data_IF_457750308899
#
_entry.id   IF_457750308899
#
_cell.length_a   1.000
_cell.length_b   1.000
_cell.length_c   1.000
_cell.angle_alpha   90.00
_cell.angle_beta   90.00
_cell.angle_gamma   90.00
#
_symmetry.space_group_name_H-M   'P 1'
#
loop_
_entity.id
_entity.type
_entity.pdbx_description
1 polymer ?
#
# COMPACT_ATOMS: atom_id res chain seq x y z
N UNK A 1 -30.17 0.89 16.96
CA UNK A 1 -29.82 -0.04 15.57
C UNK A 1 -28.13 -1.01 15.81
N UNK A 2 -28.65 -1.76 14.82
CA UNK A 2 -27.47 -2.92 15.57
C UNK A 2 -26.15 -2.64 14.42
N UNK A 3 -25.26 -3.28 15.08
CA UNK A 3 -24.08 -3.22 13.82
C UNK A 3 -24.35 -3.16 12.19
N UNK A 4 -25.23 -4.00 12.18
CA UNK A 4 -25.86 -4.72 11.17
C UNK A 4 -27.09 -3.71 10.23
N UNK A 5 -26.86 -2.84 10.43
CA UNK A 5 -28.35 -1.54 10.15
C UNK A 5 -27.46 -0.87 9.62
N UNK A 6 -26.15 -0.49 9.64
CA UNK A 6 -25.04 0.15 9.22
C UNK A 6 -24.74 -0.47 7.87
N UNK A 7 -25.31 -1.55 7.57
CA UNK A 7 -24.83 -2.27 6.24
C UNK A 7 -26.05 -2.44 5.40
N UNK A 8 -26.74 -2.09 5.39
CA UNK A 8 -28.19 -2.03 4.46
C UNK A 8 -28.17 -1.55 3.12
N UNK A 9 -27.16 -0.48 2.92
CA UNK A 9 -26.90 0.37 1.98
C UNK A 9 -25.99 -0.33 0.78
N UNK A 10 -25.56 -1.08 0.80
CA UNK A 10 -25.07 -1.88 -0.43
C UNK A 10 -25.14 -2.83 -0.98
N UNK A 11 -25.76 -4.30 -0.51
CA UNK A 11 -26.03 -5.51 -0.76
C UNK A 11 -27.66 -5.85 -0.22
N UNK A 12 -28.29 -5.22 -1.25
CA UNK A 12 -29.68 -5.88 -1.30
C UNK A 12 -29.65 -7.37 -1.52
N UNK A 13 -29.38 -8.67 -0.83
CA UNK A 13 -29.66 -10.30 -0.53
C UNK A 13 -29.72 -10.57 0.92
N UNK A 14 -30.03 -11.65 2.15
CA UNK A 14 -29.66 -12.22 2.67
C UNK A 14 -30.10 -11.40 4.17
N UNK A 15 -31.15 -12.19 5.00
CA UNK A 15 -31.19 -11.61 6.55
C UNK A 15 -30.90 -12.97 7.29
N UNK A 16 -30.81 -12.05 8.55
CA UNK A 16 -30.10 -13.05 9.30
C UNK A 16 -29.09 -13.67 9.77
N UNK A 17 -28.18 -13.30 10.14
CA UNK A 17 -27.30 -14.11 11.52
C UNK A 17 -26.37 -13.42 12.52
N UNK A 18 -27.41 -12.98 13.34
CA UNK A 18 -26.66 -13.46 14.78
C UNK A 18 -25.96 -14.49 15.26
N UNK A 19 -24.45 -14.03 15.49
CA UNK A 19 -23.67 -14.92 16.15
C UNK A 19 -23.61 -14.87 17.48
N UNK A 20 -23.84 -15.48 18.16
CA UNK A 20 -23.64 -15.26 19.82
C UNK A 20 -22.17 -16.11 19.58
N UNK A 21 -21.22 -15.74 20.68
CA UNK A 21 -20.10 -16.75 21.38
C UNK A 21 -20.39 -18.27 21.08
N UNK A 22 -20.20 -19.11 21.07
CA UNK A 22 -20.15 -20.82 21.24
C UNK A 22 -19.26 -21.14 22.01
N UNK A 23 -20.10 -21.93 22.67
CA UNK A 23 -19.44 -23.02 24.08
C UNK A 23 -19.19 -24.28 23.13
N UNK A 24 -17.28 -24.17 24.39
CA UNK A 24 -17.22 -25.87 23.88
C UNK A 24 -17.83 -26.55 24.58
N UNK A 25 -18.03 -27.47 24.33
CA UNK A 25 -18.62 -28.83 25.24
C UNK A 25 -17.53 -30.39 25.87
N UNK A 26 -17.64 -29.60 26.74
CA UNK A 26 -16.61 -31.05 27.48
C UNK A 26 -17.04 -32.25 27.63
N UNK A 27 -16.32 -33.77 27.74
CA UNK A 27 -16.78 -34.51 27.43
C UNK A 27 -17.73 -35.52 28.78
N UNK A 28 -18.50 -36.13 28.99
CA UNK A 28 -19.26 -36.22 30.02
C UNK A 28 -18.96 -37.51 30.21
N UNK A 29 -18.37 -37.97 31.72
CA UNK A 29 -18.27 -39.01 32.44
C UNK A 29 -19.42 -39.62 32.84
N UNK A 30 -19.51 -40.83 32.28
CA UNK A 30 -20.52 -41.85 32.68
C UNK A 30 -20.65 -42.47 34.10
N UNK A 31 -21.66 -42.38 34.57
CA UNK A 31 -22.22 -42.64 35.59
C UNK A 31 -23.83 -43.55 35.92
N UNK A 32 -23.74 -44.83 36.23
CA UNK A 32 -24.76 -45.98 36.02
C UNK A 32 -26.05 -45.42 36.77
N UNK A 33 -27.22 -46.02 36.19
CA UNK A 33 -28.08 -46.20 36.76
C UNK A 33 -28.18 -47.09 38.02
N UNK A 34 -29.61 -46.37 39.17
CA UNK A 34 -30.18 -46.89 39.98
C UNK A 34 -31.48 -46.79 39.99
N UNK A 35 -32.42 -47.98 40.13
CA UNK A 35 -34.19 -47.03 39.74
C UNK A 35 -34.98 -47.28 41.18
N UNK A 36 -36.06 -47.00 41.17
CA UNK A 36 -37.18 -46.77 42.25
C UNK A 36 -36.98 -45.86 43.35
N UNK A 37 -37.93 -45.11 43.96
CA UNK A 37 -39.82 -45.33 43.91
C UNK A 37 -40.16 -44.04 43.81
N UNK A 38 -41.46 -43.86 43.03
CA UNK A 38 -42.78 -42.80 43.77
C UNK A 38 -43.29 -42.88 44.99
N UNK A 39 -43.42 -41.68 45.87
CA UNK A 39 -43.59 -41.23 46.91
C UNK A 39 -43.91 -39.61 47.08
N UNK A 40 -45.04 -39.21 46.65
CA UNK A 40 -46.06 -38.13 47.50
C UNK A 40 -44.81 -36.72 47.52
N UNK A 41 -46.01 -35.84 47.12
CA UNK A 41 -45.55 -34.20 47.18
C UNK A 41 -45.48 -33.30 48.67
N UNK A 42 -44.32 -32.59 48.71
CA UNK A 42 -44.67 -31.83 49.66
C UNK A 42 -43.55 -30.67 49.19
N UNK A 43 -43.96 -29.26 48.64
CA UNK A 43 -43.47 -27.96 48.68
C UNK A 43 -42.34 -28.26 49.51
N UNK A 44 -40.84 -27.77 49.56
CA UNK A 44 -40.03 -27.42 50.04
C UNK A 44 -39.62 -25.83 49.88
N UNK A 45 -40.17 -25.29 51.00
CA UNK A 45 -39.36 -23.32 50.91
C UNK A 45 -37.94 -23.64 50.12
N UNK A 46 -38.54 -22.43 48.87
CA UNK A 46 -37.18 -22.30 48.47
C UNK A 46 -36.18 -21.05 49.29
N UNK A 47 -35.30 -21.97 49.88
CA UNK A 47 -34.01 -21.43 50.54
C UNK A 47 -33.59 -20.27 49.35
N UNK A 48 -33.84 -19.04 49.36
CA UNK A 48 -33.07 -17.75 49.07
C UNK A 48 -31.37 -18.37 49.30
N UNK A 49 -31.23 -18.87 48.00
CA UNK A 49 -29.27 -19.04 47.42
C UNK A 49 -29.23 -17.15 47.96
N UNK A 50 -28.36 -16.82 48.08
CA UNK A 50 -27.68 -15.51 48.67
C UNK A 50 -27.30 -15.26 46.77
N UNK A 51 -27.78 -13.77 46.30
CA UNK A 51 -27.37 -13.71 45.37
C UNK A 51 -25.89 -13.59 45.20
N UNK A 52 -24.91 -14.33 44.85
CA UNK A 52 -23.83 -13.81 44.54
C UNK A 52 -23.39 -12.35 43.90
N UNK A 53 -23.01 -11.24 44.24
CA UNK A 53 -23.30 -9.95 44.06
C UNK A 53 -21.85 -10.36 42.39
N UNK A 54 -22.24 -9.83 41.47
CA UNK A 54 -21.26 -10.40 40.37
C UNK A 54 -19.59 -9.90 40.59
N UNK A 55 -18.97 -10.99 40.32
CA UNK A 55 -17.43 -10.32 40.93
C UNK A 55 -17.15 -9.48 39.84
N UNK A 56 -16.62 -8.19 39.98
CA UNK A 56 -16.57 -6.84 39.21
C UNK A 56 -15.05 -7.62 38.76
N UNK A 57 -14.58 -7.72 37.12
CA UNK A 57 -13.39 -7.76 36.44
C UNK A 57 -12.96 -6.09 36.40
N UNK A 58 -11.93 -6.15 37.06
CA UNK A 58 -11.40 -4.72 36.80
C UNK A 58 -10.94 -4.49 36.02
N UNK A 59 -10.50 -5.72 35.17
CA UNK A 59 -9.49 -4.86 33.56
C UNK A 59 -10.60 -4.78 32.57
N UNK A 60 -11.37 -5.54 32.78
CA UNK A 60 -13.12 -5.22 31.75
C UNK A 60 -13.53 -3.62 32.09
N UNK A 61 -13.58 -3.19 33.36
CA UNK A 61 -14.13 -1.74 33.73
C UNK A 61 -13.14 -1.13 33.20
N UNK A 62 -11.78 -1.33 33.25
CA UNK A 62 -10.75 0.05 32.78
C UNK A 62 -10.93 0.30 30.91
N UNK A 63 -10.78 -1.31 30.76
CA UNK A 63 -11.01 -1.55 29.22
C UNK A 63 -12.26 -0.84 28.18
N UNK A 64 -13.86 -0.86 29.13
CA UNK A 64 -14.82 -0.82 28.24
C UNK A 64 -14.26 0.51 28.33
N UNK A 65 -13.81 1.55 28.59
CA UNK A 65 -14.11 2.77 28.51
C UNK A 65 -13.49 3.22 26.76
N UNK A 66 -12.97 2.62 26.20
CA UNK A 66 -12.26 2.72 25.06
C UNK A 66 -13.34 1.40 23.90
N UNK A 67 -14.61 1.25 24.74
CA UNK A 67 -15.16 0.37 23.80
C UNK A 67 -15.79 0.86 22.56
N UNK A 68 -15.42 1.84 22.12
CA UNK A 68 -16.09 2.72 20.71
C UNK A 68 -14.67 2.22 19.75
N UNK A 69 -13.80 2.20 20.64
CA UNK A 69 -12.54 1.98 19.26
C UNK A 69 -11.77 0.67 19.31
N UNK A 70 -12.46 0.24 20.13
CA UNK A 70 -12.25 -1.64 19.95
C UNK A 70 -13.60 -2.20 19.16
N UNK A 71 -14.83 -1.35 18.86
CA UNK A 71 -15.10 -1.64 18.07
C UNK A 71 -15.38 -1.05 16.47
N UNK A 72 -14.68 -0.29 16.74
CA UNK A 72 -14.07 0.95 15.14
C UNK A 72 -13.32 -0.25 14.74
N UNK A 73 -12.14 -0.51 15.44
CA UNK A 73 -10.96 -1.90 14.88
C UNK A 73 -11.76 -2.27 14.20
N UNK A 74 -12.40 -3.10 14.72
CA UNK A 74 -13.26 -4.46 14.35
C UNK A 74 -14.52 -4.00 12.90
N UNK A 75 -14.84 -2.68 12.56
CA UNK A 75 -15.01 -2.24 11.98
C UNK A 75 -14.36 -1.85 10.40
N UNK A 76 -13.41 -1.30 10.91
CA UNK A 76 -11.71 -1.27 9.66
C UNK A 76 -11.37 -2.55 9.10
N UNK A 77 -11.45 -3.19 10.33
CA UNK A 77 -11.29 -4.82 9.43
C UNK A 77 -12.30 -5.74 8.66
N UNK A 78 -13.72 -5.28 9.21
CA UNK A 78 -14.77 -5.75 8.01
C UNK A 78 -14.76 -5.04 6.36
N UNK A 79 -13.99 -3.83 6.21
CA UNK A 79 -13.91 -3.03 5.18
C UNK A 79 -12.53 -3.45 4.60
N UNK A 80 -11.90 -4.07 4.94
CA UNK A 80 -10.14 -4.58 4.57
C UNK A 80 -8.99 -3.43 5.21
N UNK A 81 -9.98 -2.72 6.15
CA UNK A 81 -8.38 -1.94 6.66
C UNK A 81 -8.06 -1.88 8.09
N UNK A 82 -6.58 -2.48 7.46
CA UNK A 82 -6.03 -2.68 9.23
C UNK A 82 -5.16 -2.16 9.80
N UNK A 83 -4.92 -0.87 9.37
CA UNK A 83 -4.16 0.37 10.19
C UNK A 83 -4.46 0.25 11.29
N UNK A 84 -3.29 0.64 12.20
CA UNK A 84 -3.04 0.51 13.71
C UNK A 84 -3.90 1.90 14.12
N UNK A 85 -5.01 1.89 15.06
CA UNK A 85 -5.66 2.95 15.85
C UNK A 85 -5.30 3.17 17.10
N UNK A 86 -5.00 4.16 17.51
CA UNK A 86 -5.01 4.57 19.54
C UNK A 86 -6.43 5.56 19.76
N UNK A 87 -6.05 5.61 20.92
CA UNK A 87 -7.27 6.17 21.95
C UNK A 87 -6.57 6.38 23.19
N UNK A 88 -6.62 7.54 24.23
CA UNK A 88 -6.05 8.07 25.44
C UNK A 88 -7.73 8.99 26.16
N UNK A 89 -7.73 8.25 27.12
CA UNK A 89 -8.27 9.36 28.47
C UNK A 89 -7.32 10.50 28.97
N UNK A 90 -8.11 11.55 28.50
CA UNK A 90 -7.50 13.00 29.38
C UNK A 90 -7.67 13.15 30.90
N UNK A 91 -7.34 13.74 31.10
CA UNK A 91 -7.55 14.48 32.97
C UNK A 91 -8.45 14.26 33.37
N UNK A 92 -9.64 14.99 32.18
CA UNK A 92 -11.47 15.38 32.42
C UNK A 92 -11.63 13.93 32.34
N UNK A 93 -11.32 12.89 31.82
CA UNK A 93 -12.49 11.69 31.40
C UNK A 93 -12.78 11.02 30.36
N UNK A 94 -12.72 12.47 29.64
CA UNK A 94 -13.02 12.41 27.99
C UNK A 94 -11.86 11.67 27.45
N UNK A 95 -12.43 10.40 26.25
CA UNK A 95 -11.12 9.53 25.59
C UNK A 95 -11.57 10.16 24.35
N UNK A 96 -10.68 10.62 23.71
CA UNK A 96 -10.45 11.01 22.44
C UNK A 96 -9.27 9.78 21.42
N UNK A 97 -9.67 9.74 20.45
CA UNK A 97 -9.02 9.13 18.93
C UNK A 97 -7.75 9.38 18.70
N UNK A 98 -6.90 9.06 17.93
CA UNK A 98 -5.75 9.40 17.64
C UNK A 98 -5.70 8.23 16.43
N UNK A 99 -5.17 8.69 15.36
CA UNK A 99 -4.77 8.08 14.24
C UNK A 99 -3.50 8.49 13.57
N UNK A 100 -2.91 8.42 12.33
CA UNK A 100 -1.51 8.52 11.68
C UNK A 100 -2.59 9.08 10.44
N UNK A 101 -2.54 10.19 9.76
CA UNK A 101 -3.01 10.13 8.54
C UNK A 101 -1.97 10.59 7.40
N UNK A 102 -2.03 9.61 6.50
CA UNK A 102 -1.42 9.83 5.48
C UNK A 102 -1.11 11.20 4.63
N UNK A 103 -0.59 12.51 4.63
CA UNK A 103 -0.32 12.99 4.35
C UNK A 103 0.41 13.72 2.96
N UNK A 104 0.64 13.07 2.80
CA UNK A 104 1.29 12.31 1.33
C UNK A 104 1.36 11.16 0.72
N UNK A 105 1.14 10.95 -0.68
CA UNK A 105 0.47 9.88 -1.48
C UNK A 105 1.76 8.95 -1.63
N UNK A 106 3.12 9.46 -0.96
CA UNK A 106 4.21 8.37 -1.55
C UNK A 106 4.89 7.32 0.15
N UNK A 107 4.17 8.02 0.81
CA UNK A 107 4.87 7.74 1.99
C UNK A 107 4.04 6.95 3.56
N UNK A 108 4.30 5.65 3.59
CA UNK A 108 3.31 5.60 4.89
C UNK A 108 3.69 4.88 5.72
N UNK A 109 3.70 5.30 6.99
CA UNK A 109 4.02 4.21 8.47
C UNK A 109 3.99 2.52 7.87
N UNK A 110 4.76 1.65 8.58
CA UNK A 110 4.65 0.43 8.82
C UNK A 110 3.87 0.11 9.95
N UNK A 111 2.88 -0.71 9.90
CA UNK A 111 2.27 -0.79 11.26
C UNK A 111 2.88 -1.11 12.29
N UNK A 112 4.05 -1.48 12.31
CA UNK A 112 5.19 -1.87 13.34
C UNK A 112 5.98 -0.43 13.60
N UNK A 113 5.91 0.54 12.94
CA UNK A 113 6.62 2.13 12.61
C UNK A 113 5.07 2.81 13.54
N UNK A 114 4.20 2.68 13.16
CA UNK A 114 3.12 3.55 13.54
C UNK A 114 2.80 3.10 15.09
N UNK A 115 3.04 1.20 15.36
CA UNK A 115 2.60 1.68 16.93
C UNK A 115 3.80 1.93 17.76
N UNK A 116 4.86 1.56 17.31
CA UNK A 116 5.94 2.09 18.17
C UNK A 116 6.31 3.76 18.33
N UNK A 117 5.28 4.43 17.27
CA UNK A 117 5.80 6.08 17.64
C UNK A 117 4.07 6.58 18.32
N UNK A 118 3.17 5.51 18.08
CA UNK A 118 2.13 5.86 19.36
C UNK A 118 2.00 5.29 20.76
N UNK A 119 3.22 4.20 20.81
CA UNK A 119 3.49 3.85 22.21
C UNK A 119 4.43 5.13 22.86
N UNK A 120 5.26 5.51 22.43
CA UNK A 120 6.53 6.48 22.52
C UNK A 120 6.09 7.65 22.82
N UNK A 121 4.81 8.30 21.71
CA UNK A 121 3.83 9.45 22.08
C UNK A 121 3.44 9.35 23.28
N UNK A 122 1.97 8.16 23.64
CA UNK A 122 1.75 8.32 24.81
C UNK A 122 2.79 8.08 26.29
N UNK A 123 3.21 7.37 26.31
CA UNK A 123 4.17 7.25 27.06
C UNK A 123 4.31 8.47 27.81
N UNK A 124 4.89 8.97 27.03
CA UNK A 124 5.74 10.33 27.40
C UNK A 124 4.92 11.32 27.55
N UNK A 125 3.52 11.38 27.07
CA UNK A 125 1.95 12.35 27.78
C UNK A 125 1.54 12.03 28.93
N UNK A 126 1.41 10.08 29.13
CA UNK A 126 1.36 9.36 30.36
C UNK A 126 2.25 10.33 31.13
N UNK A 127 3.66 9.95 31.41
CA UNK A 127 4.31 10.03 32.24
C UNK A 127 4.49 11.90 32.79
N UNK A 128 4.10 12.50 31.89
CA UNK A 128 4.07 14.37 31.68
C UNK A 128 2.78 14.12 32.41
N UNK A 129 1.96 13.24 32.70
CA UNK A 129 0.07 13.76 33.18
C UNK A 129 -0.68 14.15 32.59
N UNK A 130 -0.14 14.35 31.32
CA UNK A 130 -1.34 15.06 30.29
C UNK A 130 -2.49 14.06 29.80
N UNK A 131 -2.24 12.78 29.99
CA UNK A 131 -3.35 11.77 29.65
C UNK A 131 -3.14 10.96 31.24
N UNK A 132 -4.26 10.07 31.36
CA UNK A 132 -4.33 9.15 32.41
C UNK A 132 -4.36 7.54 31.80
N UNK A 133 -4.53 7.35 30.34
CA UNK A 133 -4.25 6.16 30.23
C UNK A 133 -4.65 5.90 28.49
N UNK A 134 -3.77 4.99 28.06
CA UNK A 134 -4.08 5.01 26.73
C UNK A 134 -4.15 3.47 26.17
N UNK A 135 -4.75 3.36 24.65
CA UNK A 135 -5.01 1.70 24.16
C UNK A 135 -4.02 2.20 23.01
N UNK A 136 -3.55 1.40 22.40
CA UNK A 136 -3.44 0.54 20.64
C UNK A 136 -3.96 -0.30 20.48
N UNK A 137 -4.55 -0.56 19.08
CA UNK A 137 -4.81 -1.42 18.70
C UNK A 137 -4.49 -1.67 17.66
N UNK A 138 -4.03 -2.72 17.10
CA UNK A 138 -3.43 -3.45 15.66
C UNK A 138 -3.43 -4.77 15.42
N UNK A 139 -3.41 -5.12 14.16
CA UNK A 139 -3.29 -6.72 14.33
C UNK A 139 -2.68 -7.27 14.15
N UNK A 140 -2.50 -8.11 14.74
CA UNK A 140 -1.33 -9.33 15.05
C UNK A 140 -1.49 -10.84 14.89
N UNK A 141 -0.28 -11.65 15.34
CA UNK A 141 -0.08 -12.87 15.32
C UNK A 141 -0.70 -13.58 16.65
N UNK A 142 -1.71 -12.50 17.15
CA UNK A 142 -2.22 -13.38 18.58
C UNK A 142 -3.04 -14.13 18.53
N UNK A 143 -2.93 -15.91 19.15
CA UNK A 143 -4.32 -16.48 18.80
C UNK A 143 -4.32 -17.20 20.23
N UNK A 144 -4.40 -16.53 21.04
CA UNK A 144 -4.52 -17.00 22.40
C UNK A 144 -2.77 -17.59 22.76
N UNK A 145 -1.78 -17.38 22.30
CA UNK A 145 -0.68 -17.65 22.51
C UNK A 145 0.08 -16.43 23.27
N UNK A 146 -0.12 -15.65 23.37
CA UNK A 146 0.69 -14.22 23.90
C UNK A 146 1.60 -13.81 22.99
N UNK A 147 0.87 -13.90 21.50
CA UNK A 147 2.14 -13.36 20.48
C UNK A 147 1.31 -12.51 19.74
N UNK A 148 1.79 -11.26 20.64
CA UNK A 148 1.21 -9.68 20.29
C UNK A 148 1.99 -9.23 19.33
N UNK A 149 2.77 -9.72 19.06
CA UNK A 149 3.89 -9.32 17.55
C UNK A 149 2.64 -9.12 16.12
N UNK A 150 2.95 -7.23 16.01
CA UNK A 150 2.03 -6.88 14.02
C UNK A 150 2.30 -8.04 13.51
N UNK A 151 1.02 -8.52 12.61
CA UNK A 151 0.88 -9.09 11.48
C UNK A 151 1.29 -7.97 10.33
N UNK A 152 2.00 -8.31 9.41
CA UNK A 152 2.12 -7.59 8.03
C UNK A 152 1.93 -8.18 7.54
N UNK A 153 1.23 -9.51 7.20
CA UNK A 153 0.70 -10.14 5.80
C UNK A 153 -0.56 -10.75 6.24
N UNK A 154 -1.27 -11.18 5.08
CA UNK A 154 -2.47 -11.47 5.30
C UNK A 154 -2.82 -12.67 5.86
N UNK A 155 -1.75 -13.88 5.74
CA UNK A 155 -1.26 -15.24 6.32
C UNK A 155 -1.00 -15.18 8.07
N UNK A 156 -0.82 -13.77 8.20
CA UNK A 156 0.00 -13.70 10.11
C UNK A 156 -1.73 -13.02 10.56
N UNK A 157 -2.42 -12.52 9.96
CA UNK A 157 -3.54 -12.06 10.60
C UNK A 157 -4.10 -12.87 11.48
N UNK A 158 -4.19 -12.86 12.97
CA UNK A 158 -5.41 -13.94 13.93
C UNK A 158 -5.69 -13.04 15.31
N UNK A 159 -5.20 -12.29 15.25
CA UNK A 159 -6.24 -11.34 16.10
C UNK A 159 -6.17 -10.22 16.17
N UNK A 160 -6.71 -9.09 17.28
CA UNK A 160 -6.89 -7.33 17.11
C UNK A 160 -5.79 -8.01 18.61
N UNK A 161 -4.47 -6.83 18.62
CA UNK A 161 -3.80 -6.72 20.02
C UNK A 161 -4.83 -5.38 20.53
N UNK A 162 -4.49 -5.28 22.19
CA UNK A 162 -4.85 -4.30 22.71
C UNK A 162 -3.76 -4.34 23.64
N UNK A 163 -2.62 -2.94 23.00
CA UNK A 163 -1.84 -2.51 24.03
C UNK A 163 -2.11 -1.47 24.79
N UNK A 164 -2.17 -1.46 26.64
CA UNK A 164 -2.61 -0.34 26.62
C UNK A 164 -1.79 -0.41 28.11
N UNK A 165 -1.65 0.80 29.14
CA UNK A 165 -1.00 1.36 30.21
C UNK A 165 -1.91 2.64 30.71
N UNK A 166 -2.33 2.06 31.77
CA UNK A 166 -3.46 2.98 33.03
C UNK A 166 -2.13 3.91 33.82
N UNK A 167 -2.48 5.17 34.24
CA UNK A 167 -1.73 5.68 34.93
C UNK A 167 -1.06 4.93 37.08
N UNK A 168 0.03 4.56 37.03
CA UNK A 168 0.04 3.59 37.87
C UNK A 168 0.02 2.14 38.14
N UNK A 169 -0.18 1.83 36.80
CA UNK A 169 -0.21 0.51 36.35
C UNK A 169 0.69 0.02 35.93
N UNK A 170 1.25 -1.42 36.00
CA UNK A 170 2.24 -1.81 34.61
C UNK A 170 1.84 -1.91 33.25
N UNK A 171 2.58 -1.45 32.24
CA UNK A 171 1.98 -1.62 30.46
C UNK A 171 1.56 -3.01 30.43
N UNK A 172 -0.23 -3.25 29.77
CA UNK A 172 -0.35 -4.94 29.50
C UNK A 172 -0.53 -4.48 28.19
N UNK A 173 -1.11 -6.01 27.28
CA UNK A 173 -1.34 -6.31 26.48
C UNK A 173 -2.20 -7.58 26.57
N UNK A 174 -3.34 -7.41 26.14
CA UNK A 174 -4.74 -8.73 25.40
C UNK A 174 -4.84 -8.77 23.68
N UNK A 175 -5.83 -9.33 23.97
CA UNK A 175 -6.02 -9.59 22.26
C UNK A 175 -7.63 -10.26 22.45
N UNK A 176 -8.52 -10.16 21.18
CA UNK A 176 -8.92 -10.50 20.42
C UNK A 176 -9.03 -11.09 19.53
N UNK A 177 -8.86 -12.34 18.97
CA UNK A 177 -8.65 -13.27 18.10
C UNK A 177 -9.69 -13.65 17.20
N UNK A 178 -9.37 -13.82 15.99
CA UNK A 178 -10.22 -14.07 15.17
C UNK A 178 -10.24 -14.93 14.06
N UNK A 179 -10.49 -15.86 13.33
CA UNK A 179 -10.85 -16.33 12.00
C UNK A 179 -11.59 -15.94 10.83
N UNK A 180 -10.59 -16.67 9.53
CA UNK A 180 -11.47 -16.30 8.66
C UNK A 180 -11.82 -17.81 8.29
N UNK A 181 -13.09 -17.71 7.87
CA UNK A 181 -13.93 -18.57 7.57
C UNK A 181 -14.94 -18.06 6.59
N UNK A 182 -14.83 -19.27 5.12
CA UNK A 182 -15.82 -18.56 4.09
C UNK A 182 -16.08 -17.28 3.38
N UNK A 183 -15.03 -16.40 3.52
CA UNK A 183 -15.07 -14.95 3.20
C UNK A 183 -16.07 -14.22 4.98
N UNK A 184 -15.84 -15.17 5.52
CA UNK A 184 -16.65 -14.34 6.98
C UNK A 184 -15.47 -14.33 7.91
N UNK A 185 -15.88 -13.59 8.85
CA UNK A 185 -14.59 -13.38 10.16
C UNK A 185 -15.22 -13.66 11.53
N UNK A 186 -15.07 -14.38 11.81
CA UNK A 186 -15.41 -14.97 13.30
C UNK A 186 -14.16 -14.71 14.32
N UNK A 187 -15.00 -14.07 15.42
CA UNK A 187 -14.30 -13.60 16.64
C UNK A 187 -14.38 -14.27 18.20
N UNK A 188 -13.44 -14.62 18.28
CA UNK A 188 -13.87 -15.65 19.91
C UNK A 188 -13.86 -14.93 21.00
N UNK A 189 -13.82 -13.71 21.47
CA UNK A 189 -13.31 -12.52 22.54
C UNK A 189 -12.30 -12.37 23.06
N UNK A 190 -11.91 -12.01 24.18
CA UNK A 190 -11.70 -11.86 24.98
C UNK A 190 -11.35 -12.26 26.23
N UNK A 191 -10.25 -13.96 26.41
CA UNK A 191 -9.95 -15.13 26.99
C UNK A 191 -10.33 -14.06 28.45
N UNK A 192 -9.80 -13.04 28.86
CA UNK A 192 -9.76 -12.71 30.37
C UNK A 192 -11.29 -12.29 30.60
N UNK A 193 -11.63 -12.47 29.57
CA UNK A 193 -13.41 -11.47 29.65
C UNK A 193 -14.49 -12.92 29.72
N UNK A 194 -15.53 -12.38 30.92
CA UNK A 194 -16.84 -12.93 30.55
C UNK A 194 -17.49 -13.20 29.07
N UNK A 195 -18.19 -13.85 28.53
CA UNK A 195 -19.48 -14.14 28.19
C UNK A 195 -20.24 -12.75 27.68
N UNK A 196 -20.66 -12.42 28.99
CA UNK A 196 -21.38 -11.24 29.47
C UNK A 196 -20.73 -9.89 28.70
N UNK A 197 -19.76 -9.95 29.26
CA UNK A 197 -18.23 -8.57 29.26
C UNK A 197 -17.84 -8.70 27.83
N UNK A 198 -17.81 -10.00 27.15
CA UNK A 198 -17.43 -9.85 25.55
C UNK A 198 -18.82 -9.16 25.29
N UNK A 199 -19.86 -9.80 25.29
CA UNK A 199 -20.87 -9.39 24.68
C UNK A 199 -21.15 -7.97 24.68
N UNK A 200 -21.44 -7.50 26.05
CA UNK A 200 -21.46 -6.27 25.77
C UNK A 200 -20.60 -5.09 25.03
N UNK A 201 -19.07 -5.52 24.65
CA UNK A 201 -18.33 -5.00 24.06
C UNK A 201 -18.68 -5.17 22.34
N UNK A 202 -18.85 -6.42 22.07
CA UNK A 202 -18.92 -6.44 20.51
C UNK A 202 -21.24 -5.58 20.33
N UNK A 203 -21.78 -5.87 21.73
CA UNK A 203 -22.56 -4.73 20.99
C UNK A 203 -22.61 -3.30 21.47
N UNK A 204 -21.73 -2.87 21.25
CA UNK A 204 -21.60 -1.49 21.48
C UNK A 204 -21.15 -0.81 19.96
N UNK A 205 -22.14 0.15 20.26
CA UNK A 205 -23.04 0.28 19.24
C UNK A 205 -21.98 2.47 18.57
N UNK A 206 -21.31 2.37 17.39
CA UNK A 206 -21.10 3.32 17.28
C UNK A 206 -22.02 4.36 16.69
N UNK A 207 -21.75 5.72 16.91
CA UNK A 207 -22.76 6.70 16.66
C UNK A 207 -22.41 7.03 14.85
N UNK A 208 -23.79 7.39 14.32
CA UNK A 208 -23.32 7.44 12.87
C UNK A 208 -23.18 8.70 12.61
N UNK A 209 -22.16 9.23 12.00
CA UNK A 209 -21.23 10.73 11.65
C UNK A 209 -20.56 11.13 12.83
N UNK A 210 -20.09 10.87 13.79
CA UNK A 210 -19.23 10.96 14.96
C UNK A 210 -18.02 10.89 14.25
N UNK A 211 -17.33 11.59 14.36
CA UNK A 211 -15.49 11.80 14.16
C UNK A 211 -14.99 11.67 15.42
N UNK A 212 -14.29 10.37 15.66
CA UNK A 212 -14.15 9.11 16.11
C UNK A 212 -12.50 9.52 16.80
N UNK A 213 -11.48 10.21 15.56
CA UNK A 213 -10.23 10.35 15.41
C UNK A 213 -10.21 12.51 15.57
N UNK A 214 -10.53 12.63 16.57
CA UNK A 214 -10.38 14.38 16.90
C UNK A 214 -9.12 14.81 16.99
N UNK A 215 -7.29 14.18 16.81
CA UNK A 215 -6.02 14.18 17.23
C UNK A 215 -6.06 13.32 15.83
N UNK A 216 -5.34 14.03 15.19
CA UNK A 216 -4.57 13.48 13.91
C UNK A 216 -3.25 13.93 13.62
N UNK A 217 -2.06 12.89 13.38
CA UNK A 217 -0.80 13.34 13.08
C UNK A 217 -0.66 13.34 11.80
N UNK A 218 0.18 14.19 10.68
CA UNK A 218 0.46 13.42 8.87
C UNK A 218 1.56 13.12 9.52
N UNK A 219 1.86 12.04 8.54
CA UNK A 219 2.93 11.49 7.83
C UNK A 219 3.69 12.49 6.97
N UNK A 220 4.84 12.46 7.74
CA UNK A 220 5.65 13.10 6.60
C UNK A 220 6.90 11.88 5.91
N UNK A 221 7.28 12.03 4.76
CA UNK A 221 8.31 11.41 4.15
C UNK A 221 9.48 12.03 5.08
N UNK A 222 10.62 11.04 5.32
CA UNK A 222 12.05 11.64 5.81
C UNK A 222 12.13 12.03 4.58
N UNK A 223 13.25 13.30 4.84
CA UNK A 223 13.82 14.22 4.09
C UNK A 223 15.15 14.91 4.33
N UNK A 224 16.08 14.52 3.81
CA UNK A 224 17.09 15.75 3.92
C UNK A 224 18.07 15.94 2.49
N UNK A 225 18.65 17.65 2.66
CA UNK A 225 19.22 17.97 1.84
C UNK A 225 20.87 17.75 2.07
N UNK A 226 20.85 17.35 1.17
CA UNK A 226 22.93 16.73 1.03
C UNK A 226 23.81 18.26 0.71
N UNK A 227 25.24 17.97 1.05
CA UNK A 227 25.90 19.04 0.45
C UNK A 227 26.17 19.21 -0.84
N UNK A 228 25.83 18.67 -1.79
CA UNK A 228 25.11 18.86 -3.21
C UNK A 228 24.22 20.00 -3.12
N UNK A 229 23.44 20.39 -2.24
CA UNK A 229 21.67 20.95 -2.37
C UNK A 229 20.77 20.46 -3.32
N UNK A 230 20.88 18.62 -3.31
CA UNK A 230 20.07 18.27 -3.57
C UNK A 230 18.97 17.77 -2.34
N UNK A 231 17.90 17.77 -2.85
CA UNK A 231 16.63 17.39 -1.62
C UNK A 231 16.62 15.91 -2.01
N UNK A 232 16.76 14.91 -1.15
CA UNK A 232 16.70 13.42 -0.63
C UNK A 232 15.45 13.50 0.10
N UNK A 233 13.99 12.79 -0.66
CA UNK A 233 13.29 12.01 -0.05
C UNK A 233 12.84 10.83 0.15
N UNK A 234 12.24 9.79 0.97
CA UNK A 234 11.94 8.58 0.98
C UNK A 234 10.55 8.44 0.55
N UNK A 235 10.24 7.22 0.11
CA UNK A 235 9.02 6.49 -0.61
C UNK A 235 9.00 5.06 0.18
N UNK A 236 8.21 5.04 0.30
CA UNK A 236 8.09 3.39 0.90
C UNK A 236 6.54 2.50 -0.24
N UNK A 237 6.17 3.77 -1.24
CA UNK A 237 4.43 2.63 -1.67
C UNK A 237 4.63 2.62 -3.21
N UNK A 238 5.88 3.24 -3.28
CA UNK A 238 5.89 3.07 -4.99
C UNK A 238 6.29 1.44 -5.25
N UNK A 239 5.92 0.78 -6.68
CA UNK A 239 6.24 -0.27 -7.02
C UNK A 239 6.22 0.10 -8.61
N UNK A 240 6.61 -1.15 -9.28
CA UNK A 240 6.84 -1.41 -10.88
C UNK A 240 5.62 -1.91 -11.34
N UNK A 241 4.76 -2.25 -10.81
CA UNK A 241 3.17 -2.72 -11.52
C UNK A 241 2.72 -2.16 -12.78
N UNK A 242 2.88 -0.58 -12.76
CA UNK A 242 2.02 -0.06 -13.86
C UNK A 242 3.66 -0.39 -15.07
N UNK A 243 4.80 -0.46 -14.95
CA UNK A 243 6.03 -0.31 -15.64
C UNK A 243 5.98 -1.66 -16.53
N UNK A 244 6.17 -3.33 -15.59
CA UNK A 244 5.54 -4.22 -16.07
C UNK A 244 4.51 -4.70 -16.69
N UNK A 245 3.22 -3.69 -16.69
CA UNK A 245 2.17 -3.41 -17.02
C UNK A 245 2.15 -2.85 -18.87
N UNK A 246 3.23 -2.33 -18.49
CA UNK A 246 3.24 -1.57 -19.90
C UNK A 246 4.32 -2.62 -21.03
N UNK A 247 5.17 -3.05 -20.12
CA UNK A 247 6.03 -3.99 -21.26
C UNK A 247 5.28 -5.33 -21.26
N UNK A 248 4.87 -6.00 -21.03
CA UNK A 248 3.80 -7.21 -20.79
C UNK A 248 2.32 -7.38 -21.47
N UNK A 249 1.98 -5.77 -21.47
CA UNK A 249 0.65 -5.71 -21.54
C UNK A 249 -0.23 -5.69 -20.64
N UNK A 250 -1.38 -5.20 -20.54
CA UNK A 250 -1.92 -4.78 -19.07
C UNK A 250 -3.00 -6.14 -19.27
N UNK A 251 -3.83 -6.54 -19.97
CA UNK A 251 -4.45 -8.15 -19.83
C UNK A 251 -3.62 -9.06 -19.54
N UNK A 252 -2.71 -9.38 -20.69
CA UNK A 252 -1.66 -10.55 -20.14
C UNK A 252 -0.55 -9.97 -19.04
N UNK A 253 -0.96 -9.17 -18.57
CA UNK A 253 0.24 -9.14 -17.07
C UNK A 253 -0.72 -9.42 -16.45
N UNK A 254 -2.10 -8.95 -16.14
CA UNK A 254 -3.17 -9.80 -15.35
C UNK A 254 -3.37 -11.03 -15.26
N UNK A 255 -2.87 -12.12 -16.28
CA UNK A 255 -3.58 -13.23 -16.54
C UNK A 255 -2.51 -14.27 -16.98
N UNK A 256 -1.45 -13.50 -16.93
CA UNK A 256 -0.27 -14.22 -16.95
C UNK A 256 0.75 -14.43 -15.68
N UNK A 257 1.66 -15.41 -15.80
CA UNK A 257 2.37 -15.79 -14.35
C UNK A 257 3.95 -15.03 -14.70
N UNK A 258 4.58 -13.66 -15.46
CA UNK A 258 5.39 -12.91 -15.70
C UNK A 258 6.28 -12.81 -14.60
N UNK A 259 5.77 -12.39 -13.20
CA UNK A 259 6.16 -12.91 -11.79
C UNK A 259 7.65 -14.39 -11.80
N UNK A 260 7.33 -15.09 -12.02
CA UNK A 260 7.50 -16.25 -12.04
C UNK A 260 8.61 -16.54 -13.18
N UNK A 261 8.70 -15.60 -14.30
CA UNK A 261 9.49 -15.35 -15.17
C UNK A 261 10.45 -14.40 -14.70
N UNK A 262 9.88 -13.27 -14.15
CA UNK A 262 11.14 -12.29 -13.65
C UNK A 262 12.03 -13.28 -12.81
N UNK A 263 11.64 -13.49 -11.99
CA UNK A 263 12.29 -14.13 -10.95
C UNK A 263 13.18 -15.26 -10.79
N UNK A 264 12.64 -16.26 -12.12
CA UNK A 264 13.44 -17.23 -12.83
C UNK A 264 14.61 -16.43 -13.49
N UNK A 265 14.87 -15.40 -14.01
CA UNK A 265 15.60 -14.62 -14.88
C UNK A 265 16.67 -14.34 -13.57
N UNK A 266 16.48 -13.64 -12.60
CA UNK A 266 16.98 -13.02 -11.60
C UNK A 266 18.07 -14.24 -10.55
N UNK A 267 17.38 -15.32 -10.53
CA UNK A 267 17.67 -16.54 -10.13
C UNK A 267 19.27 -16.95 -10.60
N UNK A 268 18.82 -17.21 -11.90
CA UNK A 268 19.50 -17.26 -12.93
C UNK A 268 20.87 -16.24 -12.87
N UNK A 269 20.95 -14.81 -13.07
CA UNK A 269 21.73 -13.89 -12.80
C UNK A 269 22.34 -14.09 -11.71
N UNK A 270 22.00 -14.45 -10.26
CA UNK A 270 22.76 -14.71 -9.01
C UNK A 270 23.68 -15.90 -9.17
N UNK A 271 23.60 -16.95 -10.31
CA UNK A 271 24.36 -17.76 -10.63
C UNK A 271 26.04 -17.65 -11.13
N UNK A 272 27.02 -17.98 -9.65
CA UNK A 272 28.53 -17.67 -10.30
C UNK A 272 28.80 -18.28 -11.33
N UNK A 273 28.09 -19.49 -12.40
CA UNK A 273 28.62 -19.63 -13.98
C UNK A 273 26.86 -19.14 -14.56
N UNK A 274 26.85 -18.27 -15.11
CA UNK A 274 25.40 -17.79 -15.76
C UNK A 274 24.90 -18.27 -16.47
N UNK A 275 23.65 -19.35 -17.13
CA UNK A 275 24.30 -19.87 -18.54
C UNK A 275 24.19 -19.08 -19.44
N UNK A 276 24.79 -19.79 -20.50
CA UNK A 276 25.40 -18.64 -21.73
C UNK A 276 24.18 -17.90 -22.54
N UNK A 277 22.52 -18.08 -22.03
CA UNK A 277 21.74 -17.64 -22.91
C UNK A 277 20.88 -16.52 -21.62
N UNK A 278 21.40 -16.08 -20.94
CA UNK A 278 20.96 -15.31 -19.95
C UNK A 278 20.44 -14.14 -21.15
N UNK A 279 21.74 -13.44 -22.12
CA UNK A 279 21.48 -12.56 -22.85
C UNK A 279 20.07 -12.58 -24.04
N UNK A 280 20.08 -13.61 -24.43
CA UNK A 280 18.85 -13.38 -25.05
C UNK A 280 17.48 -13.82 -24.27
N UNK A 281 17.42 -13.64 -22.99
CA UNK A 281 16.00 -13.83 -21.92
C UNK A 281 15.91 -12.14 -21.23
N UNK A 282 17.06 -11.12 -22.06
CA UNK A 282 17.43 -10.06 -21.33
C UNK A 282 17.77 -8.60 -21.98
N UNK A 283 18.30 -8.73 -23.29
CA UNK A 283 18.55 -7.87 -23.86
C UNK A 283 17.58 -8.21 -25.78
N UNK A 284 16.87 -7.39 -25.88
CA UNK A 284 15.89 -7.66 -27.21
C UNK A 284 16.13 -6.31 -28.00
N UNK A 285 15.86 -6.05 -28.89
CA UNK A 285 15.46 -5.25 -29.78
C UNK A 285 14.65 -3.57 -29.41
N UNK A 286 15.33 -3.28 -28.93
CA UNK A 286 14.91 -1.21 -28.22
C UNK A 286 14.61 -1.65 -26.63
N UNK A 287 14.61 -2.84 -26.29
CA UNK A 287 14.29 -3.11 -24.49
C UNK A 287 15.24 -3.87 -23.87
N UNK A 288 16.07 -3.54 -22.83
CA UNK A 288 16.52 -4.52 -22.15
C UNK A 288 16.14 -4.47 -20.47
N UNK A 289 15.97 -6.13 -20.10
CA UNK A 289 15.92 -6.41 -18.65
C UNK A 289 17.06 -6.26 -18.02
N UNK A 290 17.35 -4.75 -17.63
CA UNK A 290 18.33 -5.12 -16.70
C UNK A 290 18.42 -5.34 -15.40
N UNK A 291 18.90 -6.32 -15.07
CA UNK A 291 19.35 -7.14 -13.53
C UNK A 291 20.36 -6.31 -12.91
N UNK A 292 20.10 -5.89 -11.71
CA UNK A 292 20.81 -5.45 -10.20
C UNK A 292 21.32 -6.74 -9.31
N UNK A 293 21.85 -6.87 -9.12
CA UNK A 293 22.33 -8.21 -8.04
C UNK A 293 23.32 -7.58 -6.61
N UNK A 294 22.20 -7.31 -5.70
CA UNK A 294 22.97 -6.86 -4.11
C UNK A 294 23.23 -8.16 -2.92
N UNK A 295 23.93 -8.01 -2.12
CA UNK A 295 23.69 -9.45 -1.31
C UNK A 295 22.21 -9.28 -0.51
N UNK A 296 21.47 -8.42 -0.36
CA UNK A 296 20.40 -8.09 0.10
C UNK A 296 18.79 -8.01 -0.81
N UNK A 297 19.25 -7.90 -2.33
CA UNK A 297 17.87 -7.37 -2.82
C UNK A 297 18.51 -7.75 -4.39
N UNK A 298 18.03 -8.51 -5.13
CA UNK A 298 17.99 -8.70 -6.24
C UNK A 298 16.72 -7.93 -7.27
N UNK A 299 16.95 -6.94 -8.21
CA UNK A 299 16.38 -5.93 -9.01
C UNK A 299 16.19 -6.47 -10.67
N UNK A 300 15.47 -6.34 -11.02
CA UNK A 300 14.71 -6.44 -12.79
C UNK A 300 14.34 -5.37 -12.77
N UNK A 301 14.94 -4.89 -14.04
CA UNK A 301 13.81 -3.57 -14.51
C UNK A 301 14.29 -3.64 -15.96
N UNK A 302 12.36 -3.10 -16.37
CA UNK A 302 12.77 -3.21 -18.16
C UNK A 302 13.46 -1.54 -18.61
N UNK A 303 14.42 -1.43 -19.58
CA UNK A 303 15.06 -0.34 -19.94
C UNK A 303 14.96 0.08 -21.41
N UNK A 304 13.91 1.17 -22.07
CA UNK A 304 14.34 1.16 -22.82
C UNK A 304 15.65 1.89 -24.10
N UNK A 305 16.01 1.59 -24.81
CA UNK A 305 17.50 2.16 -24.85
C UNK A 305 17.33 3.27 -26.19
N UNK A 306 18.00 3.95 -25.74
CA UNK A 306 17.70 5.57 -26.91
C UNK A 306 19.16 5.97 -26.34
N UNK A 307 19.32 6.97 -27.82
CA UNK A 307 20.36 8.16 -27.55
C UNK A 307 20.00 9.63 -27.22
N UNK A 308 18.72 9.58 -27.43
CA UNK A 308 18.49 10.95 -26.63
C UNK A 308 18.87 11.77 -25.74
N UNK A 309 20.03 12.37 -25.54
CA UNK A 309 20.79 12.90 -24.29
C UNK A 309 19.83 14.12 -24.14
N UNK A 310 20.09 14.67 -23.11
CA UNK A 310 19.54 15.74 -22.14
C UNK A 310 20.54 16.63 -21.11
N UNK A 311 20.62 18.03 -21.25
CA UNK A 311 21.30 18.70 -19.58
C UNK A 311 20.17 18.55 -19.03
N UNK A 312 20.46 17.94 -17.80
CA UNK A 312 19.48 17.83 -16.22
C UNK A 312 20.50 18.33 -15.36
N UNK A 313 19.54 18.89 -14.57
CA UNK A 313 20.27 19.66 -13.48
C UNK A 313 19.53 18.72 -12.38
N UNK A 314 19.80 17.60 -11.48
CA UNK A 314 19.37 17.35 -10.33
C UNK A 314 18.94 18.24 -9.28
N UNK A 315 17.66 18.53 -8.89
CA UNK A 315 16.69 19.08 -7.59
C UNK A 315 16.42 18.49 -6.87
N UNK A 316 15.81 16.85 -6.55
CA UNK A 316 15.61 16.49 -5.48
C UNK A 316 15.76 14.54 -6.35
N UNK A 317 15.48 13.74 -5.56
CA UNK A 317 15.73 12.68 -5.51
C UNK A 317 14.92 11.96 -4.61
N UNK A 318 14.07 11.12 -5.37
CA UNK A 318 12.69 9.86 -4.09
C UNK A 318 13.38 8.99 -4.07
N UNK A 319 14.19 8.35 -3.18
CA UNK A 319 14.88 6.86 -3.10
C UNK A 319 13.50 6.17 -2.67
N UNK A 320 13.39 4.92 -2.99
CA UNK A 320 12.53 3.62 -2.53
C UNK A 320 13.09 2.96 -1.58
N UNK A 321 12.21 3.09 -0.31
CA UNK A 321 12.96 2.55 1.43
C UNK A 321 12.66 0.81 1.11
N UNK A 322 11.43 0.87 0.61
CA UNK A 322 11.00 -0.29 0.32
C UNK A 322 12.01 -1.70 -0.50
N UNK A 323 12.55 -0.57 -1.88
CA UNK A 323 14.03 -1.16 -2.23
C UNK A 323 15.31 -1.10 -1.67
N UNK A 324 15.87 -1.15 -0.75
CA UNK A 324 16.97 -0.63 -0.11
C UNK A 324 17.52 0.65 -0.86
N UNK A 325 16.79 1.56 -0.91
CA UNK A 325 16.98 2.79 -1.56
C UNK A 325 18.08 2.64 -3.30
N UNK A 326 17.65 1.72 -3.83
CA UNK A 326 18.68 0.54 -4.94
C UNK A 326 17.52 1.51 -6.06
N UNK A 327 16.50 2.39 -6.11
CA UNK A 327 15.52 2.59 -7.20
C UNK A 327 15.18 4.25 -6.79
N UNK A 328 15.15 4.82 -7.66
CA UNK A 328 14.86 6.20 -6.98
C UNK A 328 14.16 7.10 -8.31
N UNK A 329 13.11 7.73 -8.21
CA UNK A 329 12.50 9.23 -9.32
C UNK A 329 13.50 9.96 -9.12
N UNK A 330 14.59 10.77 -10.10
CA UNK A 330 15.25 12.01 -10.23
C UNK A 330 14.36 13.04 -10.73
N UNK A 331 14.44 13.74 -10.16
CA UNK A 331 14.12 15.37 -10.55
C UNK A 331 14.52 16.37 -10.86
N UNK A 332 14.47 17.41 -11.51
CA UNK A 332 15.18 18.67 -11.79
C UNK A 332 14.77 19.12 -12.90
N UNK A 333 15.22 20.52 -13.66
CA UNK A 333 14.76 20.66 -14.37
C UNK A 333 16.04 20.44 -15.79
N UNK A 334 15.73 20.52 -17.05
CA UNK A 334 16.10 20.16 -18.49
C UNK A 334 16.25 21.07 -18.80
N UNK A 335 17.56 21.69 -19.91
CA UNK A 335 17.95 22.71 -20.63
C UNK A 335 17.56 23.96 -19.71
N UNK A 336 17.34 23.94 -18.59
CA UNK A 336 17.30 25.16 -17.76
C UNK A 336 15.86 26.10 -18.53
N UNK A 337 14.87 24.94 -18.87
CA UNK A 337 13.28 25.42 -19.31
C UNK A 337 12.27 24.82 -18.80
N UNK A 338 12.42 23.27 -18.43
CA UNK A 338 11.52 22.71 -18.17
C UNK A 338 11.49 21.74 -17.57
N UNK A 339 10.58 20.85 -16.18
CA UNK A 339 10.62 20.31 -15.70
C UNK A 339 10.70 18.80 -15.90
N UNK A 340 11.60 18.24 -15.08
CA UNK A 340 11.71 16.23 -15.86
C UNK A 340 11.72 15.43 -14.34
N UNK A 341 10.99 14.54 -14.22
CA UNK A 341 10.95 13.82 -13.64
C UNK A 341 11.07 12.16 -14.54
N UNK A 342 12.05 11.48 -13.97
CA UNK A 342 12.66 10.57 -14.87
C UNK A 342 12.96 9.05 -13.60
N UNK A 343 12.29 7.74 -13.59
CA UNK A 343 12.51 6.49 -12.77
C UNK A 343 14.05 6.25 -13.84
N UNK A 344 15.06 6.12 -12.35
CA UNK A 344 16.59 6.42 -13.15
C UNK A 344 16.73 4.78 -12.88
N UNK A 345 17.06 4.20 -14.21
CA UNK A 345 17.32 3.05 -14.33
C UNK A 345 18.66 2.71 -14.23
N UNK A 346 19.71 3.26 -14.02
CA UNK A 346 21.11 2.81 -13.44
C UNK A 346 21.32 3.68 -11.61
N UNK A 347 20.18 3.76 -11.01
CA UNK A 347 20.33 4.50 -9.59
C UNK A 347 21.38 3.68 -9.04
N UNK A 348 21.33 2.18 -9.08
CA UNK A 348 21.87 1.68 -7.92
C UNK A 348 23.23 1.52 -8.16
N UNK A 349 23.80 1.86 -9.40
CA UNK A 349 24.93 1.48 -9.84
C UNK A 349 25.92 3.10 -9.36
N UNK A 350 24.80 3.86 -10.10
CA UNK A 350 25.12 5.43 -10.18
C UNK A 350 24.92 6.72 -9.04
N UNK A 351 24.29 5.97 -7.80
CA UNK A 351 23.77 6.70 -6.86
C UNK A 351 24.80 7.77 -6.04
N UNK A 352 26.33 7.21 -6.61
CA UNK A 352 27.25 8.53 -5.61
C UNK A 352 26.62 9.63 -6.64
N UNK A 353 27.10 8.92 -8.28
CA UNK A 353 27.31 10.68 -9.05
C UNK A 353 25.94 11.26 -8.77
N UNK A 354 24.84 10.77 -8.63
CA UNK A 354 23.52 11.28 -8.52
C UNK A 354 23.26 12.06 -7.62
N UNK A 355 23.85 11.94 -6.30
CA UNK A 355 23.75 12.28 -5.24
C UNK A 355 24.98 14.13 -4.79
N UNK A 356 26.10 13.59 -5.47
CA UNK A 356 27.18 14.49 -5.90
C UNK A 356 27.25 14.87 -6.97
N UNK A 357 26.85 15.00 -7.62
CA UNK A 357 26.79 15.79 -9.41
C UNK A 357 25.08 16.17 -9.66
N UNK A 358 24.73 17.41 -9.02
CA UNK A 358 23.84 18.35 -9.79
C UNK A 358 23.88 18.45 -11.12
N UNK A 359 24.89 18.81 -11.87
CA UNK A 359 24.73 18.95 -13.57
C UNK A 359 24.67 17.22 -14.42
N UNK A 360 24.11 16.79 -14.87
CA UNK A 360 24.19 15.25 -15.60
C UNK A 360 23.99 15.36 -16.76
N UNK A 361 24.39 14.90 -17.69
CA UNK A 361 23.71 14.17 -19.16
C UNK A 361 23.22 12.94 -19.02
N UNK A 362 21.94 13.31 -19.14
CA UNK A 362 21.16 12.02 -18.74
C UNK A 362 20.45 11.39 -20.23
N UNK A 363 20.34 10.41 -20.69
CA UNK A 363 19.38 9.38 -21.73
C UNK A 363 18.15 9.71 -20.91
N UNK A 364 17.23 9.81 -22.06
CA UNK A 364 15.75 9.43 -21.47
C UNK A 364 15.00 8.95 -22.63
N UNK A 365 14.13 7.74 -21.83
CA UNK A 365 13.40 7.04 -22.58
C UNK A 365 11.70 6.61 -21.90
N UNK A 366 10.76 5.77 -22.29
CA UNK A 366 9.40 6.04 -21.70
C UNK A 366 8.80 4.67 -22.09
N UNK A 367 8.28 4.26 -21.46
CA UNK A 367 7.21 2.97 -21.14
C UNK A 367 5.97 3.55 -21.56
N UNK A 368 5.31 3.35 -22.47
CA UNK A 368 3.71 3.79 -22.54
C UNK A 368 2.87 2.69 -22.46
N UNK A 369 1.98 3.06 -21.29
CA UNK A 369 1.06 2.43 -20.50
C UNK A 369 -0.11 2.46 -21.54
N UNK A 370 -0.86 2.94 -22.19
CA UNK A 370 -1.37 3.35 -22.77
C UNK A 370 -1.29 4.32 -24.39
N UNK A 371 -1.72 4.25 -25.51
CA UNK A 371 -1.41 5.10 -26.70
C UNK A 371 -2.77 5.15 -27.46
N UNK A 372 -3.38 5.95 -27.52
CA UNK A 372 -4.52 6.69 -28.28
C UNK A 372 -4.02 7.52 -29.67
N UNK A 373 -5.25 8.10 -30.29
CA UNK A 373 -5.32 8.58 -31.11
C UNK A 373 -5.71 9.73 -30.70
N UNK A 374 -5.06 11.17 -30.50
CA UNK A 374 -5.38 12.21 -30.25
C UNK A 374 -5.87 13.14 -31.54
N UNK A 375 -7.22 13.43 -30.94
CA UNK A 375 -8.44 13.72 -32.13
C UNK A 375 -9.13 15.06 -31.38
N UNK A 376 -8.79 16.07 -30.35
CA UNK A 376 -9.50 16.67 -29.77
C UNK A 376 -8.32 17.79 -29.65
N UNK A 377 -8.61 18.82 -30.04
CA UNK A 377 -7.86 20.01 -30.08
C UNK A 377 -8.39 20.93 -29.61
N UNK A 378 -9.43 20.98 -28.76
CA UNK A 378 -9.96 21.88 -28.22
C UNK A 378 -9.88 21.50 -26.94
N UNK A 379 -9.66 23.12 -25.83
CA UNK A 379 -9.91 22.79 -24.35
C UNK A 379 -11.39 23.35 -23.76
N UNK A 380 -11.46 22.48 -22.80
CA UNK A 380 -12.51 22.99 -22.12
C UNK A 380 -13.27 24.44 -22.39
N UNK A 381 -12.60 25.27 -22.52
CA UNK A 381 -13.23 26.67 -22.53
C UNK A 381 -13.40 26.81 -23.86
N UNK A 382 -13.34 25.72 -24.85
CA UNK A 382 -13.43 26.27 -26.34
C UNK A 382 -12.20 26.97 -27.48
N UNK A 383 -10.77 27.04 -26.38
CA UNK A 383 -9.93 27.51 -27.02
C UNK A 383 -9.16 26.62 -28.11
N UNK A 384 -8.83 26.78 -28.97
CA UNK A 384 -8.03 25.71 -30.27
C UNK A 384 -6.58 25.61 -29.90
N UNK A 385 -6.14 24.70 -29.37
CA UNK A 385 -4.82 24.23 -29.70
C UNK A 385 -4.27 24.13 -30.99
N UNK A 386 -3.27 24.48 -31.73
CA UNK A 386 -2.26 24.50 -32.59
C UNK A 386 -2.05 23.41 -32.74
N UNK A 387 -2.51 22.62 -34.40
CA UNK A 387 -2.25 21.64 -34.41
C UNK A 387 -1.02 20.95 -34.60
N UNK A 388 0.19 21.24 -34.21
CA UNK A 388 1.40 21.37 -33.94
C UNK A 388 1.68 21.06 -32.79
N UNK A 389 0.66 21.38 -31.34
CA UNK A 389 0.86 21.23 -29.95
C UNK A 389 1.28 20.01 -29.68
N UNK A 390 2.10 20.24 -28.76
CA UNK A 390 2.61 18.30 -27.52
C UNK A 390 2.79 18.81 -26.57
N UNK A 391 2.63 18.39 -25.81
CA UNK A 391 3.03 18.24 -24.34
C UNK A 391 2.64 17.37 -23.32
N UNK A 392 3.60 17.35 -22.20
CA UNK A 392 3.24 16.04 -20.84
C UNK A 392 3.18 16.99 -19.79
N UNK A 393 2.06 16.20 -18.79
CA UNK A 393 1.79 16.88 -17.68
C UNK A 393 1.80 15.60 -15.97
N UNK A 394 2.32 15.63 -15.18
CA UNK A 394 2.18 14.54 -14.52
C UNK A 394 0.44 14.24 -14.02
N UNK A 395 0.56 12.47 -14.40
CA UNK A 395 -0.03 11.76 -14.47
C UNK A 395 -1.62 12.50 -13.41
N UNK A 396 -2.93 12.56 -13.63
CA UNK A 396 -3.77 12.78 -12.40
C UNK A 396 -4.38 11.43 -11.74
N UNK A 397 -3.83 10.43 -12.48
CA UNK A 397 -4.28 8.84 -12.35
C UNK A 397 -3.39 8.01 -11.66
N UNK A 398 -2.20 8.60 -12.13
CA UNK A 398 -1.04 7.27 -11.63
C UNK A 398 -0.69 8.23 -10.85
N UNK A 399 0.26 7.25 -9.89
CA UNK A 399 0.61 7.68 -8.38
C UNK A 399 2.34 8.42 -9.44
N UNK A 400 2.90 9.55 -8.80
CA UNK A 400 3.52 10.69 -8.89
C UNK A 400 4.88 10.19 -8.79
N UNK A 401 5.20 8.75 -10.11
CA UNK A 401 6.18 7.89 -10.24
C UNK A 401 7.09 8.18 -11.76
N UNK A 402 7.42 9.40 -12.25
CA UNK A 402 7.67 9.81 -13.48
C UNK A 402 6.60 9.51 -14.21
N UNK A 403 5.40 9.22 -14.22
CA UNK A 403 4.11 8.72 -14.61
C UNK A 403 3.70 9.89 -15.28
N UNK A 404 3.45 10.19 -16.94
CA UNK A 404 3.24 11.63 -17.15
C UNK A 404 1.64 11.06 -18.66
N UNK A 405 0.69 11.91 -18.20
CA UNK A 405 -0.24 11.81 -19.39
C UNK A 405 0.62 12.93 -20.45
N UNK A 406 0.44 12.55 -21.74
CA UNK A 406 1.19 13.13 -22.73
C UNK A 406 0.07 13.22 -23.57
N UNK A 407 -0.25 14.46 -25.01
CA UNK A 407 -0.07 14.80 -26.35
C UNK A 407 1.11 14.94 -26.69
N UNK A 408 1.28 13.79 -27.72
CA UNK A 408 2.89 13.54 -28.10
C UNK A 408 2.42 13.61 -30.22
N UNK A 409 3.52 13.52 -30.93
CA UNK A 409 3.61 13.46 -31.87
C UNK A 409 4.59 12.48 -32.50
N UNK A 410 3.88 11.54 -33.24
CA UNK A 410 5.04 9.96 -33.81
C UNK A 410 5.53 10.50 -34.71
N UNK A 411 7.26 10.36 -34.10
CA UNK A 411 7.91 11.41 -35.69
C UNK A 411 8.77 9.87 -36.49
N UNK A 412 8.97 8.84 -36.02
CA UNK A 412 8.97 7.30 -36.37
C UNK A 412 8.86 6.31 -35.91
N UNK A 413 8.92 4.98 -35.82
CA UNK A 413 8.62 3.89 -35.13
C UNK A 413 9.10 3.09 -36.09
N UNK A 414 9.57 1.58 -35.32
CA UNK A 414 9.82 0.45 -35.84
C UNK A 414 9.18 -0.68 -34.97
N UNK A 415 8.76 -1.91 -35.38
CA UNK A 415 8.42 -2.84 -34.82
C UNK A 415 9.36 -3.72 -33.75
N UNK A 416 8.76 -4.05 -32.40
CA UNK A 416 9.71 -5.18 -32.11
C UNK A 416 9.28 -6.31 -31.39
N UNK A 417 9.86 -7.05 -30.87
CA UNK A 417 9.38 -8.46 -30.08
C UNK A 417 10.02 -8.59 -29.00
N UNK A 418 9.57 -8.77 -27.62
CA UNK A 418 10.15 -9.40 -26.60
C UNK A 418 9.74 -10.75 -26.34
N UNK A 419 10.53 -11.43 -25.19
CA UNK A 419 10.48 -12.60 -24.58
C UNK A 419 11.31 -13.60 -26.14
N UNK A 420 11.80 -14.97 -25.23
CA UNK A 420 12.42 -15.74 -26.58
C UNK A 420 11.57 -16.77 -27.32
N UNK A 421 10.10 -16.34 -26.86
CA UNK A 421 9.26 -17.02 -27.84
C UNK A 421 8.34 -15.84 -28.81
N UNK A 422 8.79 -15.00 -28.66
CA UNK A 422 8.41 -13.41 -29.33
C UNK A 422 6.79 -13.10 -29.02
N UNK A 423 6.00 -13.42 -28.33
CA UNK A 423 4.69 -13.44 -27.61
C UNK A 423 4.37 -12.07 -26.81
N UNK A 424 5.62 -11.18 -26.99
CA UNK A 424 5.12 -9.67 -26.20
C UNK A 424 5.78 -9.04 -27.90
N UNK A 425 4.90 -8.46 -28.24
CA UNK A 425 5.11 -7.28 -29.55
C UNK A 425 4.67 -6.20 -29.20
N UNK A 426 5.23 -5.32 -29.83
CA UNK A 426 5.13 -3.54 -29.60
C UNK A 426 6.18 -3.15 -30.61
N UNK A 427 6.01 -1.38 -30.61
CA UNK A 427 6.75 -0.58 -31.12
C UNK A 427 7.70 -0.05 -30.47
N UNK A 428 8.81 0.29 -30.72
CA UNK A 428 10.07 1.72 -30.38
C UNK A 428 9.62 2.99 -31.29
N UNK A 429 8.80 4.11 -30.81
CA UNK A 429 8.25 5.02 -31.33
C UNK A 429 9.50 5.93 -30.85
N UNK A 430 9.77 6.95 -31.51
CA UNK A 430 10.23 8.41 -31.50
C UNK A 430 8.97 9.00 -31.10
N UNK A 431 9.03 9.79 -30.14
CA UNK A 431 7.93 10.53 -29.92
C UNK A 431 8.47 12.17 -29.55
N UNK A 432 7.88 12.89 -30.02
CA UNK A 432 8.11 14.40 -30.18
C UNK A 432 6.61 14.98 -28.68
N UNK A 433 7.68 15.22 -27.37
CA UNK A 433 6.66 15.48 -26.33
C UNK A 433 6.12 17.28 -26.14
N UNK A 434 7.16 18.13 -26.57
CA UNK A 434 7.53 19.37 -26.53
C UNK A 434 7.65 19.97 -27.97
N UNK A 435 7.18 20.53 -28.45
CA UNK A 435 6.83 21.56 -29.25
C UNK A 435 8.27 22.68 -29.08
N UNK A 436 9.17 22.98 -30.26
CA UNK A 436 10.13 24.07 -29.99
C UNK A 436 10.16 24.63 -31.46
N UNK A 437 10.24 25.95 -31.53
CA UNK A 437 10.11 26.36 -33.08
C UNK A 437 11.54 26.53 -33.39
N UNK A 438 12.39 26.76 -32.51
CA UNK A 438 14.01 26.59 -33.06
C UNK A 438 14.88 25.50 -32.73
N UNK A 439 14.29 24.46 -32.15
CA UNK A 439 15.12 22.81 -31.97
C UNK A 439 14.01 21.83 -32.24
N UNK A 440 13.63 21.53 -33.34
CA UNK A 440 12.81 19.78 -33.73
C UNK A 440 12.86 19.35 -32.84
N UNK A 441 14.45 18.66 -31.99
CA UNK A 441 14.53 17.44 -31.45
C UNK A 441 14.52 18.49 -29.59
N UNK A 442 13.88 19.04 -29.13
CA UNK A 442 13.35 19.77 -27.80
C UNK A 442 13.60 18.87 -26.57
N UNK A 443 12.45 18.45 -27.35
CA UNK A 443 12.32 17.38 -26.69
C UNK A 443 11.06 16.37 -27.20
N UNK A 444 12.46 15.06 -27.71
CA UNK A 444 12.12 13.95 -27.92
C UNK A 444 12.71 12.89 -28.12
N UNK A 445 12.15 11.61 -27.51
CA UNK A 445 12.32 10.21 -26.63
C UNK A 445 11.94 9.13 -27.46
N UNK A 446 12.75 8.01 -27.36
CA UNK A 446 12.54 6.73 -27.45
C UNK A 446 11.51 6.33 -26.55
N UNK A 447 10.48 5.61 -27.09
CA UNK A 447 9.48 4.92 -26.36
C UNK A 447 8.87 3.98 -26.50
N UNK A 448 8.92 2.41 -25.71
CA UNK A 448 7.91 1.33 -26.01
C UNK A 448 6.66 1.58 -25.50
N UNK A 449 5.88 1.03 -26.52
CA UNK A 449 4.63 0.50 -26.58
C UNK A 449 4.59 -1.00 -26.78
N UNK A 450 3.53 -1.21 -25.95
CA UNK A 450 3.19 -2.56 -26.06
C UNK A 450 2.05 -2.88 -27.26
N UNK A 451 1.50 -3.40 -27.97
CA UNK A 451 0.28 -3.54 -29.10
C UNK A 451 -0.55 -3.76 -28.91
N UNK A 452 -0.68 -4.81 -27.07
CA UNK A 452 -2.11 -4.85 -26.26
C UNK A 452 -2.49 -3.30 -25.80
N UNK A 453 -1.65 -2.11 -25.52
CA UNK A 453 -2.26 -1.41 -25.08
C UNK A 453 -2.26 -0.16 -25.65
N UNK A 454 -2.49 -0.26 -26.98
CA UNK A 454 -2.85 0.66 -27.83
C UNK A 454 -4.25 0.57 -28.49
N UNK A 455 -4.82 1.34 -28.48
CA UNK A 455 -6.19 1.63 -28.53
C UNK A 455 -6.74 2.06 -30.17
N UNK A 456 -5.39 2.17 -30.83
CA UNK A 456 -5.68 2.06 -32.23
C UNK A 456 -4.98 1.06 -33.10
N UNK A 457 -5.38 0.79 -35.05
CA UNK A 457 -4.64 -0.52 -35.06
C UNK A 457 -3.77 -0.19 -36.05
N UNK A 458 -3.39 1.02 -36.13
CA UNK A 458 -2.52 1.36 -37.50
C UNK A 458 -1.72 2.57 -36.98
N UNK A 459 -0.49 2.48 -36.70
CA UNK A 459 0.97 3.80 -36.76
C UNK A 459 0.79 4.36 -37.61
N UNK A 460 0.92 5.72 -37.72
CA UNK A 460 1.84 7.04 -39.27
C UNK A 460 2.56 7.75 -38.56
N UNK A 461 3.72 7.77 -39.72
CA UNK A 461 4.43 8.81 -39.35
C UNK A 461 3.67 10.19 -39.52
N UNK A 462 3.51 11.07 -38.35
CA UNK A 462 3.49 12.48 -38.38
C UNK A 462 2.02 12.68 -37.15
N UNK A 463 1.40 11.23 -36.93
CA UNK A 463 0.33 11.10 -36.19
C UNK A 463 0.29 11.84 -34.69
N UNK A 464 -0.74 12.63 -34.04
CA UNK A 464 -1.01 12.93 -32.62
C UNK A 464 -1.60 11.66 -32.37
N UNK A 465 -0.93 11.56 -30.81
CA UNK A 465 -1.04 10.36 -29.81
C UNK A 465 -1.32 11.18 -28.81
N UNK A 466 -2.17 10.38 -27.86
CA UNK A 466 -2.11 10.66 -26.65
C UNK A 466 -2.56 9.51 -25.93
N UNK A 467 -1.65 9.68 -24.56
CA UNK A 467 -1.84 8.62 -23.74
C UNK A 467 -1.26 8.71 -22.05
N UNK A 468 -0.64 7.26 -21.71
CA UNK A 468 -0.03 7.54 -20.68
C UNK A 468 1.64 6.90 -20.69
N UNK A 469 2.16 7.58 -20.21
CA UNK A 469 4.00 6.95 -19.86
C UNK A 469 4.56 6.86 -18.81
N UNK A 470 5.58 6.48 -18.35
CA UNK A 470 6.29 6.54 -17.53
C UNK A 470 7.90 7.08 -18.55
N UNK A 471 8.49 8.03 -17.66
CA UNK A 471 10.03 8.75 -18.45
C UNK A 471 10.77 7.73 -17.58
N UNK A 472 11.60 7.31 -17.74
CA UNK A 472 13.04 6.54 -17.84
C UNK A 472 14.64 7.00 -17.95
N UNK A 473 15.20 6.72 -17.35
CA UNK A 473 16.38 7.84 -17.76
C UNK A 473 17.86 7.15 -16.67
N UNK A 474 18.96 7.53 -17.36
CA UNK A 474 19.99 7.20 -16.95
C UNK A 474 21.11 7.60 -17.29
N UNK A 475 22.26 7.88 -16.41
CA UNK A 475 23.48 8.88 -16.83
C UNK A 475 24.03 8.43 -18.10
N UNK A 476 24.10 9.57 -19.01
CA UNK A 476 25.02 9.59 -20.30
C UNK A 476 26.46 9.08 -20.12
N UNK A 477 26.85 7.76 -21.15
CA UNK A 477 27.96 7.49 -20.83
C UNK A 477 29.18 9.00 -21.75
#
# INVERSE_FOLDING_TARGET
MGIFDFFKKKNNSQENVSTPVQEMEMPEEKVVEEVVEEVVQTIPEVSSQPVEEPKVNEEYEKIRIYNDYIVYSIALQLRGEYTPISAFEKENGEVEGFAYMVTEDAYALSPQQAIAQMEEKFESELQEGKIKSYVILYHSQFDHNGNHTPAIQEGEFKGISLAYHFAGDEKKKTGLPYIFENQNITYKGFAEFSHEENNAIMNHQLIEGQNYFQNTEGIAAPEMTNEAGIIIRKSNVHNMMNTWSGIFGHQNFQTKDYGQYLNAILTQSESSDPPVDIKSKTEFDGVTFKTTLTEELSIIIPEVTTDYTLDFETRSIREWENALNLQAIVAGPARETFGVWFFATDYAENKNTYMTQPHLKVNISGIVFILDIHTNTDLPDGTKMSEDFTTYAPSQDLPNYACFDFIGQVVDFKETELLEDRSVKGYILKLKLITNEENEDFFTIDAFVNKENMRMETLTKGMKVTGALQLQGKIAE
#
